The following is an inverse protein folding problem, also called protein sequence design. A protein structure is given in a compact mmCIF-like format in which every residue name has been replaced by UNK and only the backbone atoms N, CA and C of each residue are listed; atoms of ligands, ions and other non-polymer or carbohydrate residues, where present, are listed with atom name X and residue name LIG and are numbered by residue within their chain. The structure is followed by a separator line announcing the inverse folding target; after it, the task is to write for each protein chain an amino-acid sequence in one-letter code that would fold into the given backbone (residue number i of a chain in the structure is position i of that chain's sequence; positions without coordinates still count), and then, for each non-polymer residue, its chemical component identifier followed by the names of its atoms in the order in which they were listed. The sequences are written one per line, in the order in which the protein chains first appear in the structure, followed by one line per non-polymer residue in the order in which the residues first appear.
data_IF_007582371078
#
_entry.id   IF_007582371078
#
_cell.length_a   1.000
_cell.length_b   1.000
_cell.length_c   1.000
_cell.angle_alpha   90.00
_cell.angle_beta   90.00
_cell.angle_gamma   90.00
#
_symmetry.space_group_name_H-M   'P 1'
#
loop_
_entity.id
_entity.type
_entity.pdbx_description
1 polymer ?
#
# COMPACT_ATOMS: atom_id res chain seq x y z
N UNK A 1 16.02 7.53 1.04
CA UNK A 1 14.50 6.94 1.33
C UNK A 1 14.08 7.23 -0.22
N UNK A 2 13.37 7.60 -1.21
CA UNK A 2 13.20 7.49 -2.16
C UNK A 2 13.82 6.43 -3.23
N UNK A 3 14.92 6.18 -3.35
CA UNK A 3 15.28 5.20 -4.10
C UNK A 3 14.98 3.56 -3.79
N UNK A 4 14.90 3.43 -2.24
CA UNK A 4 14.01 2.47 -1.64
C UNK A 4 12.80 2.20 -2.57
N UNK A 5 11.69 3.47 -2.28
CA UNK A 5 10.35 3.30 -2.70
C UNK A 5 10.09 2.59 -4.00
N UNK A 6 11.21 3.18 -5.53
CA UNK A 6 11.00 3.48 -6.33
C UNK A 6 11.66 1.60 -6.76
N UNK A 7 12.42 1.11 -5.73
CA UNK A 7 12.56 0.02 -6.55
C UNK A 7 11.94 -1.57 -5.53
N UNK A 8 10.77 -0.64 -5.61
CA UNK A 8 9.70 -1.98 -4.99
C UNK A 8 9.43 -2.87 -5.94
N UNK A 9 9.46 -3.78 -6.21
CA UNK A 9 8.44 -4.78 -6.93
C UNK A 9 7.57 -5.35 -6.49
N UNK A 10 6.05 -4.67 -7.15
CA UNK A 10 5.05 -5.11 -6.29
C UNK A 10 4.20 -6.63 -6.56
N UNK A 11 5.28 -7.45 -8.40
CA UNK A 11 4.66 -8.42 -8.61
C UNK A 11 5.45 -9.91 -7.66
N UNK A 12 6.29 -9.14 -6.93
CA UNK A 12 7.13 -10.18 -5.79
C UNK A 12 6.37 -10.21 -4.59
N UNK A 13 6.52 -11.48 -3.83
CA UNK A 13 5.50 -11.87 -2.80
C UNK A 13 6.43 -11.18 -2.03
N UNK A 14 5.31 -10.54 -0.99
CA UNK A 14 5.74 -9.87 0.33
C UNK A 14 6.74 -8.77 -0.07
N UNK A 15 6.24 -7.77 -0.94
CA UNK A 15 7.49 -6.89 -1.48
C UNK A 15 6.84 -5.45 -0.98
N UNK A 16 5.68 -5.44 -0.50
CA UNK A 16 5.68 -4.09 0.48
C UNK A 16 6.39 -3.77 1.65
N UNK A 17 6.50 -2.05 1.19
CA UNK A 17 7.51 -1.72 2.51
C UNK A 17 7.16 -0.84 3.62
N UNK A 18 7.14 -0.49 4.59
CA UNK A 18 7.51 0.56 5.08
C UNK A 18 8.39 1.40 5.23
N UNK A 19 8.23 2.77 5.27
CA UNK A 19 9.84 3.30 5.59
C UNK A 19 10.41 2.97 7.13
N UNK A 20 9.25 3.24 7.82
CA UNK A 20 9.46 3.21 9.88
C UNK A 20 10.90 1.82 9.83
N UNK A 21 11.30 2.23 11.14
CA UNK A 21 12.68 1.45 11.28
C UNK A 21 13.27 1.09 10.30
N UNK A 22 13.85 1.64 8.85
CA UNK A 22 14.72 1.34 8.13
C UNK A 22 15.58 2.58 8.04
N UNK A 23 16.87 1.94 7.80
CA UNK A 23 18.60 2.82 7.71
C UNK A 23 18.47 3.41 6.26
N UNK A 24 19.49 4.85 6.35
CA UNK A 24 19.84 5.11 5.44
C UNK A 24 21.30 5.10 5.12
N UNK A 25 21.70 4.18 4.52
CA UNK A 25 23.87 4.31 4.02
C UNK A 25 24.01 5.71 3.86
N UNK A 26 25.31 5.74 4.70
CA UNK A 26 25.65 7.25 4.08
C UNK A 26 25.52 8.86 4.79
N UNK A 27 23.99 8.17 5.36
CA UNK A 27 23.60 9.44 5.92
C UNK A 27 23.80 9.95 7.66
N UNK A 28 24.45 10.68 8.11
CA UNK A 28 24.55 10.87 9.29
C UNK A 28 23.18 11.27 10.08
N UNK A 29 23.28 10.33 11.10
CA UNK A 29 21.91 10.90 12.09
C UNK A 29 21.96 12.09 12.69
N UNK A 30 21.02 12.44 12.69
CA UNK A 30 20.75 13.41 13.46
C UNK A 30 20.52 13.69 15.09
N UNK A 31 20.78 14.38 15.71
CA UNK A 31 20.64 14.46 17.28
C UNK A 31 19.23 15.90 17.47
N UNK A 32 18.66 15.12 18.20
CA UNK A 32 17.11 16.11 18.05
C UNK A 32 17.12 15.97 19.60
N UNK A 33 16.87 17.28 20.28
CA UNK A 33 16.41 17.72 21.79
C UNK A 33 14.56 16.76 21.89
N UNK A 34 14.31 16.71 22.89
CA UNK A 34 12.89 16.23 23.22
C UNK A 34 12.13 17.17 22.48
N UNK A 35 11.91 18.50 22.75
CA UNK A 35 11.07 19.76 22.50
C UNK A 35 10.90 19.92 20.27
N UNK A 36 12.21 19.38 19.88
CA UNK A 36 12.38 19.64 18.19
C UNK A 36 11.73 18.22 18.08
N UNK A 37 11.86 17.08 18.61
CA UNK A 37 11.33 15.73 18.42
C UNK A 37 9.72 15.58 18.17
N UNK A 38 9.26 16.62 19.19
CA UNK A 38 8.00 16.72 19.37
C UNK A 38 7.42 17.87 18.65
N UNK A 39 7.82 18.43 18.04
CA UNK A 39 7.91 19.59 16.86
C UNK A 39 7.85 19.13 16.03
N UNK A 40 8.79 18.43 15.57
CA UNK A 40 8.71 17.79 14.02
C UNK A 40 7.88 16.44 14.21
N UNK A 41 7.84 15.81 15.03
CA UNK A 41 6.13 15.24 15.27
C UNK A 41 4.83 15.40 14.87
N UNK A 42 4.80 16.58 15.76
CA UNK A 42 3.53 17.34 15.61
C UNK A 42 3.10 17.97 13.80
N UNK A 43 4.32 17.95 13.27
CA UNK A 43 4.50 18.73 11.49
C UNK A 43 4.20 17.45 10.62
N UNK A 44 4.50 16.43 11.68
CA UNK A 44 4.56 14.81 10.51
C UNK A 44 5.99 14.84 9.58
N UNK A 45 7.08 15.48 10.43
CA UNK A 45 8.38 15.30 9.66
C UNK A 45 8.60 13.81 9.65
N UNK A 46 9.30 13.20 8.91
CA UNK A 46 9.86 11.83 8.98
C UNK A 46 11.47 12.69 8.98
N UNK A 47 12.03 12.02 10.39
CA UNK A 47 13.67 11.79 10.83
C UNK A 47 14.14 10.72 10.93
N UNK A 48 15.63 11.03 10.72
CA UNK A 48 16.58 10.06 10.93
C UNK A 48 17.68 10.54 12.72
N UNK A 49 17.51 9.67 13.45
CA UNK A 49 17.19 9.55 14.52
C UNK A 49 18.65 8.53 15.25
N UNK A 50 19.61 8.55 15.80
CA UNK A 50 20.26 7.81 16.72
C UNK A 50 19.75 7.66 17.76
N UNK A 51 19.16 6.14 18.15
CA UNK A 51 18.52 5.60 19.40
C UNK A 51 19.91 4.95 20.36
N UNK A 52 19.76 4.53 21.58
CA UNK A 52 20.78 4.13 22.67
C UNK A 52 21.52 2.93 22.46
N UNK A 53 21.41 2.01 21.22
CA UNK A 53 22.29 1.23 20.54
C UNK A 53 23.15 1.15 19.91
N UNK A 54 23.06 2.66 19.25
CA UNK A 54 24.23 3.35 17.68
C UNK A 54 23.34 2.89 16.78
N UNK A 55 21.98 2.74 17.06
CA UNK A 55 21.57 2.06 15.31
C UNK A 55 20.50 3.14 15.31
N UNK A 56 20.85 3.98 14.17
CA UNK A 56 20.10 4.90 13.38
C UNK A 56 19.20 4.51 12.39
N UNK A 57 17.78 5.32 12.72
CA UNK A 57 16.54 4.80 11.83
C UNK A 57 15.31 6.14 11.49
N UNK A 58 14.63 5.61 10.60
CA UNK A 58 14.27 6.35 9.93
C UNK A 58 12.85 6.42 11.16
N UNK A 59 12.16 7.44 11.62
CA UNK A 59 10.79 7.51 12.20
C UNK A 59 9.72 7.87 11.74
N UNK A 60 9.03 6.96 12.07
CA UNK A 60 7.47 7.51 11.85
C UNK A 60 6.94 6.66 10.15
N UNK A 61 7.84 7.58 8.90
CA UNK A 61 7.53 6.59 7.60
C UNK A 61 6.18 7.52 7.34
N UNK A 62 6.00 8.53 7.55
CA UNK A 62 4.38 9.54 7.56
C UNK A 62 4.35 10.02 6.23
N UNK A 63 3.29 10.32 5.43
CA UNK A 63 3.23 11.26 4.34
C UNK A 63 2.66 12.72 5.03
N UNK A 64 2.40 13.74 4.00
CA UNK A 64 2.31 14.62 4.57
C UNK A 64 0.74 15.19 5.10
N UNK A 65 -0.06 13.94 5.16
CA UNK A 65 -1.52 14.26 4.90
C UNK A 65 -1.51 13.05 6.52
N UNK A 66 -2.33 12.53 6.87
CA UNK A 66 -2.72 11.60 7.81
C UNK A 66 -2.57 9.73 7.35
N UNK A 67 -1.83 9.80 6.36
CA UNK A 67 -1.69 8.53 5.45
C UNK A 67 -0.16 8.52 6.37
N UNK A 68 0.08 7.06 6.20
CA UNK A 68 2.01 6.43 5.99
C UNK A 68 1.79 6.07 4.49
N UNK A 69 3.42 6.47 4.63
CA UNK A 69 3.91 6.18 3.07
C UNK A 69 3.25 4.88 2.48
N UNK A 70 3.44 3.41 3.46
CA UNK A 70 3.23 2.08 2.76
C UNK A 70 1.84 2.21 2.32
N UNK A 71 0.46 2.82 3.06
CA UNK A 71 -0.73 3.20 2.77
C UNK A 71 -1.03 3.69 1.35
N UNK A 72 -0.02 4.86 1.32
CA UNK A 72 -0.37 5.83 0.06
C UNK A 72 0.27 4.98 -1.32
N UNK A 73 1.66 4.49 -0.79
CA UNK A 73 2.11 3.90 -2.36
C UNK A 73 1.44 2.62 -2.37
N UNK A 74 0.82 1.73 -1.62
CA UNK A 74 0.35 0.28 -2.40
C UNK A 74 -1.36 0.73 -2.84
N UNK A 75 -1.68 1.72 -2.19
CA UNK A 75 -3.16 2.49 -2.91
C UNK A 75 -2.89 2.89 -4.79
N UNK A 76 -1.70 3.55 -4.81
CA UNK A 76 -1.27 4.31 -6.20
C UNK A 76 -1.13 2.86 -6.96
N UNK A 77 -0.45 1.97 -6.57
CA UNK A 77 0.12 1.14 -7.11
C UNK A 77 -1.00 0.51 -7.70
N UNK A 78 -2.04 -0.05 -6.61
CA UNK A 78 -3.24 -0.76 -6.48
C UNK A 78 -4.20 -0.23 -7.44
N UNK A 79 -4.15 0.88 -7.39
CA UNK A 79 -5.34 1.85 -8.65
C UNK A 79 -4.40 1.65 -9.91
N UNK A 80 -3.38 1.75 -10.29
CA UNK A 80 -3.05 1.61 -11.67
C UNK A 80 -2.97 0.25 -12.71
N UNK A 81 -2.49 -0.20 -11.24
CA UNK A 81 -2.52 -2.26 -11.87
C UNK A 81 -4.27 -2.15 -12.07
N UNK A 82 -5.00 -2.27 -11.43
CA UNK A 82 -6.34 -2.24 -11.43
C UNK A 82 -7.01 -1.57 -13.32
N UNK A 83 -6.47 -0.22 -13.01
CA UNK A 83 -7.02 0.41 -14.02
C UNK A 83 -6.45 -0.44 -15.22
N UNK A 84 -5.08 -0.67 -15.40
CA UNK A 84 -4.43 -1.59 -16.27
C UNK A 84 -5.01 -2.26 -16.75
N UNK A 85 -5.18 -3.40 -15.58
CA UNK A 85 -5.46 -4.91 -16.28
C UNK A 85 -6.94 -4.91 -16.87
N UNK A 86 -7.74 -3.83 -16.17
CA UNK A 86 -9.27 -3.58 -16.87
C UNK A 86 -8.97 -3.63 -18.45
N UNK A 87 -8.10 -1.60 -18.66
CA UNK A 87 -8.16 -1.34 -19.33
C UNK A 87 -7.33 -2.85 -20.96
N UNK A 88 -6.19 -3.70 -19.89
CA UNK A 88 -5.92 -4.94 -20.98
C UNK A 88 -6.77 -5.49 -21.85
N UNK A 89 -7.64 -6.07 -20.66
CA UNK A 89 -8.99 -6.86 -21.41
C UNK A 89 -9.91 -6.28 -22.17
N UNK A 90 -10.05 -5.36 -22.30
CA UNK A 90 -11.33 -4.55 -23.13
C UNK A 90 -10.34 -4.47 -24.79
N UNK A 91 -9.11 -4.35 -24.29
CA UNK A 91 -7.92 -3.61 -25.65
C UNK A 91 -7.70 -5.02 -25.94
N UNK A 92 -7.27 -5.98 -25.37
CA UNK A 92 -6.81 -7.33 -26.23
C UNK A 92 -8.70 -8.01 -26.81
N UNK A 93 -9.67 -7.48 -26.40
CA UNK A 93 -10.79 -8.55 -26.67
C UNK A 93 -11.08 -8.33 -28.18
N UNK A 94 -11.16 -9.49 -29.23
CA UNK A 94 -11.23 -8.92 -30.30
C UNK A 94 -12.30 -8.46 -30.97
N UNK A 95 -13.59 -9.15 -29.90
CA UNK A 95 -15.09 -8.44 -29.66
C UNK A 95 -15.58 -8.09 -28.60
N UNK A 96 -16.39 -7.16 -28.66
CA UNK A 96 -16.95 -6.78 -27.43
C UNK A 96 -17.47 -7.52 -26.61
N UNK A 97 -17.18 -7.51 -25.28
CA UNK A 97 -17.62 -8.14 -23.87
C UNK A 97 -19.13 -7.84 -23.82
N UNK A 98 -19.82 -8.95 -23.80
CA UNK A 98 -21.39 -8.99 -23.85
C UNK A 98 -21.76 -7.80 -22.47
N UNK A 99 -22.99 -7.67 -22.40
CA UNK A 99 -23.28 -7.33 -21.13
C UNK A 99 -24.20 -8.34 -20.53
N UNK A 100 -23.41 -9.23 -20.29
CA UNK A 100 -24.61 -10.83 -19.84
C UNK A 100 -23.42 -10.84 -18.44
N UNK A 101 -24.08 -11.94 -17.60
CA UNK A 101 -23.52 -12.71 -16.57
C UNK A 101 -22.02 -13.03 -17.01
N UNK A 102 -21.75 -13.71 -18.20
CA UNK A 102 -20.28 -14.54 -18.89
C UNK A 102 -19.48 -13.31 -18.86
N UNK A 103 -19.86 -11.62 -19.54
CA UNK A 103 -19.01 -10.45 -19.44
C UNK A 103 -18.49 -9.71 -18.55
N UNK A 104 -19.80 -9.87 -17.59
CA UNK A 104 -19.54 -9.18 -16.17
C UNK A 104 -18.59 -10.29 -15.18
N UNK A 105 -18.18 -11.58 -15.18
CA UNK A 105 -17.44 -12.20 -15.02
C UNK A 105 -16.41 -12.12 -15.34
N UNK A 106 -16.25 -11.75 -17.12
CA UNK A 106 -14.65 -11.66 -16.96
C UNK A 106 -14.23 -10.21 -16.72
N UNK A 107 -14.57 -9.33 -16.15
CA UNK A 107 -14.27 -8.42 -15.23
C UNK A 107 -13.81 -8.38 -14.42
N UNK A 108 -14.76 -8.85 -13.65
CA UNK A 108 -14.67 -9.49 -12.07
C UNK A 108 -13.53 -10.22 -11.85
N UNK A 109 -13.48 -11.42 -12.65
CA UNK A 109 -11.81 -12.14 -12.62
C UNK A 109 -10.74 -11.58 -12.99
N UNK A 110 -11.27 -10.65 -13.77
CA UNK A 110 -9.49 -9.56 -13.98
C UNK A 110 -9.22 -8.73 -12.71
N UNK A 111 -10.20 -8.15 -12.05
CA UNK A 111 -9.61 -7.49 -10.76
C UNK A 111 -9.58 -8.15 -9.42
N UNK A 112 -10.02 -9.40 -9.24
CA UNK A 112 -9.69 -10.29 -8.57
C UNK A 112 -8.66 -10.75 -8.74
N UNK A 113 -7.88 -11.57 -9.95
CA UNK A 113 -6.79 -11.46 -10.38
C UNK A 113 -5.44 -10.51 -9.72
N UNK A 114 -5.71 -8.84 -9.70
CA UNK A 114 -5.03 -7.68 -9.24
C UNK A 114 -5.20 -7.94 -7.54
N UNK A 115 -6.09 -8.38 -6.96
CA UNK A 115 -6.81 -8.25 -5.29
C UNK A 115 -5.58 -9.68 -5.34
N UNK A 116 -5.73 -10.61 -5.74
CA UNK A 116 -4.73 -11.70 -5.51
C UNK A 116 -3.26 -11.19 -5.61
N UNK A 117 -3.02 -10.39 -6.18
CA UNK A 117 -1.40 -10.02 -6.22
C UNK A 117 -1.51 -8.92 -5.15
N UNK A 118 -2.37 -8.26 -4.89
CA UNK A 118 -1.93 -7.11 -3.93
C UNK A 118 -1.77 -8.26 -2.73
N UNK A 119 -2.78 -9.37 -2.54
CA UNK A 119 -2.59 -10.26 -1.39
C UNK A 119 -0.57 -11.09 -0.95
N UNK A 120 -0.54 -11.59 -2.48
CA UNK A 120 0.63 -12.36 -2.64
C UNK A 120 1.98 -10.79 -2.21
N UNK A 121 1.79 -9.58 -2.78
CA UNK A 121 2.90 -8.52 -2.52
C UNK A 121 2.38 -8.46 -0.72
N UNK A 122 1.75 -8.37 -0.06
CA UNK A 122 1.39 -8.17 1.33
C UNK A 122 0.51 -6.78 1.68
N UNK A 123 -0.06 -6.15 0.60
CA UNK A 123 -1.07 -5.46 0.66
C UNK A 123 -1.95 -5.41 1.12
N UNK A 124 -2.85 -6.67 0.67
CA UNK A 124 -4.36 -6.78 1.15
C UNK A 124 -3.92 -8.02 2.18
N UNK A 125 -4.95 -7.94 3.20
CA UNK A 125 -4.51 -9.44 3.98
C UNK A 125 -6.45 -9.45 4.35
N UNK A 126 -6.97 -10.94 4.97
CA UNK A 126 -8.13 -11.38 5.64
C UNK A 126 -8.05 -10.27 6.17
N UNK A 127 -9.55 -9.93 6.83
CA UNK A 127 -9.77 -9.45 8.55
C UNK A 127 -11.14 -9.11 8.23
N UNK A 128 -11.87 -8.06 9.29
CA UNK A 128 -12.83 -7.89 9.10
C UNK A 128 -13.41 -6.16 8.84
N UNK A 129 -14.33 -6.12 8.06
CA UNK A 129 -14.45 -5.45 7.38
C UNK A 129 -15.39 -4.25 8.28
N UNK A 130 -14.58 -3.03 8.52
CA UNK A 130 -15.07 -1.92 9.62
C UNK A 130 -15.51 -0.64 9.03
N UNK A 131 -15.79 -0.59 7.74
CA UNK A 131 -16.57 0.69 7.47
C UNK A 131 -17.95 0.43 7.62
N UNK A 132 -18.97 1.14 7.09
CA UNK A 132 -20.53 1.27 6.46
C UNK A 132 -20.95 0.24 5.66
N UNK A 133 -21.66 -0.73 5.55
CA UNK A 133 -22.24 -1.51 4.69
C UNK A 133 -22.20 -1.26 3.32
N UNK A 134 -21.89 -2.02 2.45
CA UNK A 134 -21.62 -2.11 1.28
C UNK A 134 -22.19 -3.03 0.46
N UNK A 135 -23.10 -2.94 -0.47
CA UNK A 135 -23.62 -4.42 -1.20
C UNK A 135 -24.31 -5.37 -0.02
N UNK A 136 -24.07 -5.88 -0.17
CA UNK A 136 -24.01 -7.70 0.63
C UNK A 136 -23.52 -7.14 1.92
N UNK A 137 -22.15 -6.86 1.79
CA UNK A 137 -21.39 -6.34 2.95
C UNK A 137 -21.85 -5.52 4.52
N UNK A 138 -22.01 -6.29 5.78
CA UNK A 138 -22.02 -5.40 6.69
C UNK A 138 -20.92 -5.14 7.34
N UNK A 139 -21.17 -4.17 8.05
CA UNK A 139 -20.09 -4.20 9.19
C UNK A 139 -19.72 -5.64 10.27
N UNK A 140 -18.17 -5.57 10.50
CA UNK A 140 -17.92 -7.07 11.15
C UNK A 140 -17.72 -7.79 10.25
N UNK A 141 -18.47 -8.26 9.22
CA UNK A 141 -17.99 -9.19 8.48
C UNK A 141 -16.64 -9.80 7.79
N UNK A 142 -16.47 -10.74 7.94
CA UNK A 142 -14.87 -11.28 7.90
C UNK A 142 -14.82 -11.95 6.36
N UNK A 143 -13.54 -11.02 5.87
CA UNK A 143 -13.52 -11.28 4.64
C UNK A 143 -12.40 -12.10 4.60
N UNK A 144 -12.57 -13.55 3.67
CA UNK A 144 -11.82 -14.47 3.75
C UNK A 144 -10.25 -14.53 2.99
N UNK A 145 -10.32 -13.54 2.19
CA UNK A 145 -9.37 -12.94 1.04
C UNK A 145 -9.14 -11.49 1.40
N UNK A 146 -9.89 -11.17 2.06
CA UNK A 146 -9.18 -9.36 2.06
C UNK A 146 -10.21 -8.48 1.27
N UNK A 147 -10.63 -9.52 0.18
CA UNK A 147 -11.41 -8.44 -0.81
C UNK A 147 -13.05 -9.26 -0.52
#
# INVERSE_FOLDING_TARGET
MIGRAFSVNFSANRSTITLMYKQEPGVVAQYLTETQAQTLKSKRCNVFVNYMNDTAIIQYGVMSGQAYFDEIHGLDWFSDALQTAEYNLLYQSKTKIPQTDAGQNQLVNTAAGVCQEAINNGLIAPGQWNADGFGQLARGDYLQEGF
#
